data_IF_408428422510
#
_entry.id   IF_408428422510
#
_cell.length_a   1.000
_cell.length_b   1.000
_cell.length_c   1.000
_cell.angle_alpha   90.00
_cell.angle_beta   90.00
_cell.angle_gamma   90.00
#
_symmetry.space_group_name_H-M   'P 1'
#
loop_
_entity.id
_entity.type
_entity.pdbx_description
1 polymer ?
#
# COMPACT_ATOMS: atom_id res chain seq x y z
N UNK A 1 2.60 10.10 15.41
CA UNK A 1 1.59 10.15 15.75
C UNK A 1 1.08 10.66 17.03
N UNK A 2 0.63 11.31 18.13
CA UNK A 2 -0.25 11.37 19.08
C UNK A 2 -1.85 11.96 19.32
N UNK A 3 -2.48 12.05 18.16
CA UNK A 3 -3.71 12.91 18.56
C UNK A 3 -4.55 11.88 17.25
N UNK A 4 -5.42 11.16 17.94
CA UNK A 4 -6.73 10.29 16.84
C UNK A 4 -7.28 10.67 15.95
N UNK A 5 -7.37 11.92 15.70
CA UNK A 5 -7.92 12.36 14.44
C UNK A 5 -6.93 13.22 13.20
N UNK A 6 -5.27 13.34 14.01
CA UNK A 6 -4.43 14.12 12.88
C UNK A 6 -4.34 13.10 12.09
N UNK A 7 -4.31 13.31 10.55
CA UNK A 7 -4.09 12.68 9.42
C UNK A 7 -2.66 12.55 9.52
N UNK A 8 -1.81 11.46 9.14
CA UNK A 8 -0.76 11.02 8.36
C UNK A 8 -0.97 11.64 7.45
N UNK A 9 0.65 11.63 6.33
CA UNK A 9 0.79 11.76 4.99
C UNK A 9 2.09 11.37 4.49
N UNK A 10 2.67 11.87 3.99
CA UNK A 10 3.66 11.45 3.19
C UNK A 10 5.28 11.40 3.80
N UNK A 11 4.94 12.14 4.95
CA UNK A 11 6.03 11.90 6.01
C UNK A 11 6.25 10.90 6.96
N UNK A 12 4.82 10.35 7.14
CA UNK A 12 4.85 9.10 7.52
C UNK A 12 4.63 8.00 7.24
N UNK A 13 4.45 7.89 5.58
CA UNK A 13 4.75 7.25 4.83
C UNK A 13 5.89 6.52 4.32
N UNK A 14 6.73 7.23 4.71
CA UNK A 14 8.39 7.25 4.78
C UNK A 14 8.76 6.43 5.96
N UNK A 15 8.55 7.07 6.67
CA UNK A 15 8.88 6.77 7.90
C UNK A 15 8.11 5.31 8.71
N UNK A 16 7.08 5.10 7.97
CA UNK A 16 6.58 3.70 7.99
C UNK A 16 7.07 2.65 7.20
N UNK A 17 8.04 3.08 5.93
CA UNK A 17 8.50 2.31 5.55
C UNK A 17 9.78 1.62 5.96
N UNK A 18 10.71 2.65 6.63
CA UNK A 18 12.03 2.91 7.43
C UNK A 18 11.51 1.86 8.39
N UNK A 19 10.72 1.96 9.54
CA UNK A 19 10.28 1.05 10.70
C UNK A 19 9.58 -0.52 10.69
N UNK A 20 9.42 -0.34 9.09
CA UNK A 20 8.54 -1.99 8.63
C UNK A 20 9.42 -2.58 7.82
N UNK A 21 10.14 -1.89 7.29
CA UNK A 21 11.42 -2.93 6.44
C UNK A 21 11.03 -3.08 5.56
N UNK A 22 9.86 -2.50 4.30
CA UNK A 22 9.13 -3.01 3.61
C UNK A 22 8.88 -2.22 3.05
N UNK A 23 8.72 -1.69 1.42
CA UNK A 23 8.17 -0.98 0.49
C UNK A 23 6.57 -1.05 0.88
N UNK A 24 6.17 0.66 0.67
CA UNK A 24 4.92 0.87 0.62
C UNK A 24 4.61 1.64 -1.15
N UNK A 25 4.03 1.59 -1.46
CA UNK A 25 3.24 1.63 -3.10
C UNK A 25 1.85 2.94 -2.66
N UNK A 26 1.91 4.30 -2.95
CA UNK A 26 0.94 4.91 -3.24
C UNK A 26 0.00 4.75 -4.90
N UNK A 27 -0.69 4.73 -5.02
CA UNK A 27 -1.43 4.33 -5.83
C UNK A 27 -2.64 5.63 -5.94
N UNK A 28 -3.00 6.44 -7.45
CA UNK A 28 -3.95 7.27 -7.48
C UNK A 28 -4.90 6.66 -9.32
N UNK A 29 -6.27 7.29 -9.10
CA UNK A 29 -6.72 7.29 -10.17
C UNK A 29 -6.63 8.40 -10.72
N UNK A 30 -5.95 8.77 -12.01
CA UNK A 30 -5.83 9.57 -12.65
C UNK A 30 -7.21 9.98 -13.68
N UNK A 31 -7.86 11.16 -13.85
CA UNK A 31 -8.89 11.19 -14.84
C UNK A 31 -8.37 10.49 -16.05
N UNK A 32 -9.68 9.59 -16.91
CA UNK A 32 -9.12 9.03 -18.27
C UNK A 32 -8.11 7.88 -17.69
N UNK A 33 -7.84 7.50 -17.44
CA UNK A 33 -7.26 5.95 -17.07
C UNK A 33 -7.87 5.23 -16.52
N UNK A 34 -8.20 4.09 -17.03
CA UNK A 34 -9.03 2.75 -16.47
C UNK A 34 -8.58 1.95 -15.14
N UNK A 35 -7.20 1.96 -14.97
CA UNK A 35 -6.80 1.53 -13.61
C UNK A 35 -5.65 2.34 -13.18
N UNK A 36 -5.62 2.33 -11.30
CA UNK A 36 -4.91 3.14 -10.78
C UNK A 36 -3.32 2.99 -11.16
N UNK A 37 -2.62 4.46 -11.07
CA UNK A 37 -1.28 5.06 -11.45
C UNK A 37 -0.71 4.69 -10.15
N UNK A 38 1.02 4.30 -10.05
CA UNK A 38 1.84 4.65 -9.13
C UNK A 38 2.47 6.08 -9.17
N UNK A 39 1.78 6.65 -8.00
CA UNK A 39 2.76 8.48 -7.44
C UNK A 39 3.61 8.88 -6.59
N UNK A 40 3.68 7.77 -6.23
CA UNK A 40 5.19 7.68 -4.87
C UNK A 40 5.39 6.07 -4.42
N UNK A 41 6.52 5.71 -4.53
CA UNK A 41 7.27 4.62 -3.66
C UNK A 41 8.17 5.08 -3.02
N UNK A 42 8.11 4.09 -1.52
CA UNK A 42 8.82 4.80 -0.36
C UNK A 42 9.68 2.87 -0.29
N UNK A 43 10.65 3.06 0.57
CA UNK A 43 11.91 1.95 1.26
C UNK A 43 12.46 0.82 -0.09
N UNK A 44 12.04 1.66 -1.57
CA UNK A 44 13.26 0.99 -2.36
C UNK A 44 14.03 -0.11 -2.04
N UNK A 45 14.62 0.56 -1.20
CA UNK A 45 15.56 -0.35 -0.95
C UNK A 45 16.02 -1.70 -0.22
N UNK A 46 14.51 -2.12 0.40
CA UNK A 46 13.90 -3.20 0.85
C UNK A 46 13.55 -4.26 -0.01
N UNK A 47 13.32 -3.75 -1.65
CA UNK A 47 13.28 -4.59 -2.64
C UNK A 47 11.83 -4.34 -3.25
N UNK A 48 11.49 -4.75 -3.90
CA UNK A 48 9.68 -4.65 -4.14
C UNK A 48 9.11 -5.70 -4.66
N UNK A 49 9.17 -7.12 -3.64
CA UNK A 49 8.13 -7.67 -3.52
C UNK A 49 6.99 -7.64 -2.28
N UNK A 50 6.29 -7.66 -2.53
CA UNK A 50 4.46 -7.85 -2.18
C UNK A 50 4.69 -6.48 -0.97
N UNK A 51 4.57 -5.15 -1.83
CA UNK A 51 4.63 -3.99 -0.95
C UNK A 51 3.69 -3.89 -0.30
N UNK A 52 3.18 -3.00 1.00
CA UNK A 52 1.95 -2.24 1.47
C UNK A 52 1.30 -1.58 0.33
N UNK A 53 0.38 -1.59 -0.41
CA UNK A 53 -0.14 -0.64 -0.89
C UNK A 53 -1.31 0.30 -0.59
N UNK A 54 -1.25 1.49 -0.68
CA UNK A 54 -2.41 2.07 -0.11
C UNK A 54 -3.00 3.27 -2.04
N UNK A 55 -4.09 3.32 -1.69
CA UNK A 55 -4.53 4.14 -2.93
C UNK A 55 -5.28 5.78 -2.16
N UNK A 56 -4.85 6.61 -2.93
CA UNK A 56 -5.19 7.71 -2.78
C UNK A 56 -6.28 8.70 -3.38
N UNK A 57 -6.92 9.15 -2.77
CA UNK A 57 -8.01 9.81 -3.63
C UNK A 57 -8.15 11.43 -3.94
N UNK A 58 -6.56 11.61 -3.65
CA UNK A 58 -6.17 13.12 -4.42
C UNK A 58 -6.24 14.35 -3.16
N UNK A 59 -7.10 14.09 -2.18
CA UNK A 59 -7.69 14.91 -1.50
C UNK A 59 -7.22 14.67 0.39
N UNK A 60 -6.52 13.76 0.64
CA UNK A 60 -5.97 13.59 2.12
C UNK A 60 -6.48 12.02 2.24
N UNK A 61 -7.48 11.51 1.51
CA UNK A 61 -8.32 10.22 2.14
C UNK A 61 -7.11 8.56 1.59
N UNK A 62 -7.19 7.91 2.18
CA UNK A 62 -6.24 6.84 1.97
C UNK A 62 -6.68 6.09 1.66
N UNK A 63 -7.07 4.90 1.17
CA UNK A 63 -7.38 3.41 1.27
C UNK A 63 -6.36 2.24 1.25
N UNK A 64 -6.91 1.18 1.98
CA UNK A 64 -5.82 0.09 1.77
C UNK A 64 -6.12 -0.83 0.71
N UNK A 65 -5.22 -1.57 -0.27
CA UNK A 65 -5.26 -1.89 -1.16
C UNK A 65 -4.70 -3.56 -0.99
N UNK A 66 -5.64 -4.55 -0.24
CA UNK A 66 -5.34 -6.05 -0.23
C UNK A 66 -4.61 -6.61 -1.74
N UNK A 67 -4.04 -7.67 -1.80
CA UNK A 67 -4.07 -8.28 -2.97
C UNK A 67 -5.43 -9.23 -2.96
N UNK A 68 -5.77 -9.36 -4.46
CA UNK A 68 -6.69 -10.27 -4.33
C UNK A 68 -6.35 -11.71 -3.99
N UNK A 69 -7.38 -12.28 -2.51
CA UNK A 69 -7.51 -13.34 -2.42
C UNK A 69 -7.35 -14.55 -3.61
N UNK A 70 -6.30 -15.11 -3.89
CA UNK A 70 -6.59 -16.32 -4.60
C UNK A 70 -6.70 -17.46 -3.75
N UNK A 71 -7.51 -17.49 -3.52
CA UNK A 71 -8.66 -18.67 -3.00
C UNK A 71 -7.80 -19.94 -3.06
N UNK A 72 -6.76 -20.12 -1.77
CA UNK A 72 -5.52 -21.10 -1.60
C UNK A 72 -6.56 -22.47 -1.38
N UNK A 73 -6.48 -22.86 -2.38
CA UNK A 73 -7.55 -24.36 -2.07
C UNK A 73 -6.81 -24.45 -1.31
N UNK A 74 -7.59 -25.71 -0.42
CA UNK A 74 -6.71 -26.52 0.46
C UNK A 74 -5.84 -27.69 0.20
N UNK A 75 -4.61 -27.85 0.08
CA UNK A 75 -4.30 -29.43 -0.37
C UNK A 75 -4.98 -29.99 1.15
N UNK A 76 -5.67 -31.00 0.04
CA UNK A 76 -6.06 -32.41 0.70
C UNK A 76 -4.76 -33.09 0.86
N UNK A 77 -4.35 -33.53 1.89
CA UNK A 77 -3.62 -34.44 2.05
C UNK A 77 -3.92 -35.44 2.60
N UNK A 78 -3.88 -36.45 1.23
CA UNK A 78 -4.78 -37.83 1.33
C UNK A 78 -3.84 -38.31 2.07
N UNK A 79 -3.86 -39.28 3.14
CA UNK A 79 -3.35 -40.24 4.11
C UNK A 79 -4.12 -41.32 3.22
#
# INVERSE_FOLDING_TARGET
>A
MRKPHAWGGEPELLMCSHVLGMPITVHMYTKGADNPRIIAEYGQEYGKDNPVRVLYDGYGHYDALQPSLVRTQPRLRGA
#
